data_IF_616844190478
#
_entry.id   IF_616844190478
#
_cell.length_a   1.000
_cell.length_b   1.000
_cell.length_c   1.000
_cell.angle_alpha   90.00
_cell.angle_beta   90.00
_cell.angle_gamma   90.00
#
_symmetry.space_group_name_H-M   'P 1'
#
loop_
_entity.id
_entity.type
_entity.pdbx_description
1 polymer ?
#
# COMPACT_ATOMS: atom_id res chain seq x y z
N UNK A 1 -20.38 40.72 12.41
CA UNK A 1 -18.60 39.79 12.55
C UNK A 1 -19.53 38.42 12.95
N UNK A 2 -20.46 37.54 11.83
CA UNK A 2 -21.24 36.48 12.15
C UNK A 2 -20.34 34.95 12.00
N UNK A 3 -19.48 34.68 13.26
CA UNK A 3 -18.85 33.73 13.13
C UNK A 3 -19.67 32.73 12.67
N UNK A 4 -19.05 31.44 11.12
CA UNK A 4 -19.83 30.83 10.65
C UNK A 4 -20.05 29.74 11.05
N UNK A 5 -21.37 29.08 12.04
CA UNK A 5 -21.63 27.85 11.73
C UNK A 5 -21.13 26.82 11.35
N UNK A 6 -20.71 25.73 11.69
CA UNK A 6 -19.76 24.93 10.95
C UNK A 6 -21.26 23.66 10.61
N UNK A 7 -21.34 23.58 9.71
CA UNK A 7 -22.66 22.65 9.41
C UNK A 7 -22.39 21.57 9.10
N UNK A 8 -23.90 20.80 9.59
CA UNK A 8 -23.34 19.02 9.30
C UNK A 8 -23.29 18.68 8.29
N UNK A 9 -23.26 19.05 7.14
CA UNK A 9 -22.75 18.69 5.83
C UNK A 9 -20.97 18.63 5.88
N UNK A 10 -20.73 19.26 6.62
CA UNK A 10 -19.22 19.50 6.61
C UNK A 10 -18.38 18.14 7.43
N UNK A 11 -19.62 18.21 8.47
CA UNK A 11 -18.92 16.96 9.26
C UNK A 11 -19.22 15.60 8.34
N UNK A 12 -20.24 15.73 7.28
CA UNK A 12 -20.57 14.31 6.53
C UNK A 12 -19.56 14.07 5.41
N UNK A 13 -19.45 15.35 5.10
CA UNK A 13 -18.09 15.51 4.26
C UNK A 13 -17.17 14.89 4.34
N UNK A 14 -16.31 15.34 5.44
CA UNK A 14 -15.15 14.78 6.30
C UNK A 14 -15.20 13.58 6.77
N UNK A 15 -16.43 13.00 7.08
CA UNK A 15 -16.34 11.51 7.47
C UNK A 15 -16.45 10.54 5.98
N UNK A 16 -16.86 11.12 5.20
CA UNK A 16 -17.05 10.26 3.62
C UNK A 16 -15.59 10.51 3.19
N UNK A 17 -14.46 11.81 3.50
CA UNK A 17 -13.04 11.64 3.03
C UNK A 17 -12.53 10.69 3.94
N UNK A 18 -12.66 10.86 4.80
CA UNK A 18 -11.86 9.76 6.41
C UNK A 18 -12.13 8.07 5.65
N UNK A 19 -13.52 8.03 5.61
CA UNK A 19 -13.90 6.83 5.29
C UNK A 19 -13.58 6.50 3.63
N UNK A 20 -12.99 7.33 2.75
CA UNK A 20 -12.43 6.94 1.34
C UNK A 20 -10.63 6.59 1.65
N UNK A 21 -10.16 7.82 2.80
CA UNK A 21 -8.92 7.18 2.93
C UNK A 21 -8.38 5.96 3.42
N UNK A 22 -9.23 5.50 4.15
CA UNK A 22 -9.07 4.35 5.11
C UNK A 22 -9.87 3.08 3.80
N UNK A 23 -10.32 3.21 3.66
CA UNK A 23 -10.56 2.27 2.40
C UNK A 23 -9.40 1.72 1.11
N UNK A 24 -8.92 3.25 0.68
CA UNK A 24 -7.70 3.45 0.09
C UNK A 24 -6.66 2.88 0.78
N UNK A 25 -6.32 2.91 2.22
CA UNK A 25 -5.12 2.64 2.88
C UNK A 25 -5.21 0.61 2.75
N UNK A 26 -6.66 0.29 2.93
CA UNK A 26 -6.64 -0.91 3.15
C UNK A 26 -6.57 -1.57 1.63
N UNK A 27 -6.93 -0.96 0.79
CA UNK A 27 -6.44 -1.51 -0.54
C UNK A 27 -5.28 -1.83 -0.29
N UNK A 28 -4.37 -0.97 -0.40
CA UNK A 28 -2.73 -0.84 -0.46
C UNK A 28 -2.15 -1.56 0.48
N UNK A 29 -2.95 -2.00 1.61
CA UNK A 29 -2.37 -3.09 2.46
C UNK A 29 -2.68 -4.20 1.83
N UNK A 30 -3.85 -4.97 0.98
CA UNK A 30 -4.01 -5.62 0.76
C UNK A 30 -3.53 -6.34 0.00
N UNK A 31 -3.05 -4.99 -1.70
CA UNK A 31 -2.31 -5.06 -2.45
C UNK A 31 -0.43 -5.50 -2.09
N UNK A 32 0.23 -4.79 -0.79
CA UNK A 32 1.00 -5.28 -0.45
C UNK A 32 1.54 -6.88 0.27
N UNK A 33 0.39 -6.78 0.63
CA UNK A 33 0.06 -8.35 0.92
C UNK A 33 -0.03 -9.43 0.00
N UNK A 34 -0.56 -9.37 -1.03
CA UNK A 34 -0.40 -10.45 -2.11
C UNK A 34 0.93 -10.25 -3.09
N UNK A 35 1.75 -8.95 -3.09
CA UNK A 35 2.46 -8.77 -3.58
C UNK A 35 3.76 -9.75 -2.74
N UNK A 36 3.79 -9.70 -1.66
CA UNK A 36 4.91 -10.29 -0.38
C UNK A 36 4.22 -11.93 -0.76
N UNK A 37 3.34 -12.34 -0.91
CA UNK A 37 3.00 -13.93 -1.39
C UNK A 37 2.98 -14.10 -2.47
N UNK A 38 3.06 -13.24 -3.60
CA UNK A 38 3.83 -13.57 -4.79
C UNK A 38 5.35 -13.53 -4.83
N UNK A 39 6.27 -13.20 -4.15
CA UNK A 39 7.74 -12.91 -4.01
C UNK A 39 7.74 -14.32 -3.63
N UNK A 40 7.16 -14.42 -2.45
CA UNK A 40 7.40 -15.30 -1.54
C UNK A 40 7.74 -16.79 -2.35
N UNK A 41 6.75 -16.69 -3.23
CA UNK A 41 6.16 -18.55 -3.88
C UNK A 41 7.43 -18.01 -5.15
N UNK A 42 7.45 -16.85 -5.35
CA UNK A 42 8.40 -17.49 -6.12
C UNK A 42 9.80 -17.07 -5.99
N UNK A 43 10.38 -16.63 -5.13
CA UNK A 43 11.36 -16.99 -3.82
C UNK A 43 11.67 -18.87 -3.87
N UNK A 44 10.41 -19.71 -3.37
CA UNK A 44 10.38 -20.80 -3.03
C UNK A 44 10.66 -21.86 -4.78
N UNK A 45 10.48 -20.99 -5.99
CA UNK A 45 10.69 -21.51 -7.01
C UNK A 45 11.86 -20.99 -7.53
N UNK A 46 12.90 -20.22 -6.95
CA UNK A 46 14.05 -20.08 -7.32
C UNK A 46 14.54 -18.48 -8.10
N UNK A 47 13.18 -18.21 -8.52
CA UNK A 47 13.33 -16.79 -8.96
C UNK A 47 14.31 -15.95 -8.13
N UNK A 48 15.65 -15.03 -8.78
CA UNK A 48 16.52 -14.78 -8.00
C UNK A 48 16.40 -13.22 -7.65
N UNK A 49 16.87 -12.42 -6.56
CA UNK A 49 16.35 -10.90 -6.09
C UNK A 49 16.32 -10.15 -7.07
N UNK A 50 17.65 -10.46 -8.10
CA UNK A 50 17.79 -9.62 -9.46
C UNK A 50 16.39 -9.54 -10.26
N UNK A 51 15.78 -10.91 -10.81
CA UNK A 51 14.64 -10.97 -11.35
C UNK A 51 13.08 -10.18 -11.00
N UNK A 52 13.21 -10.66 -9.39
CA UNK A 52 12.47 -9.64 -8.53
C UNK A 52 12.49 -8.31 -8.56
N UNK A 53 13.34 -7.55 -8.49
CA UNK A 53 13.67 -6.21 -8.73
C UNK A 53 14.04 -5.32 -9.80
N UNK A 54 14.01 -6.67 -11.37
CA UNK A 54 13.68 -6.36 -12.30
C UNK A 54 12.55 -6.16 -12.87
N UNK A 55 11.69 -6.93 -12.25
CA UNK A 55 10.28 -7.37 -12.45
C UNK A 55 9.40 -5.96 -11.59
N UNK A 56 10.09 -5.51 -10.61
CA UNK A 56 9.38 -4.42 -9.86
C UNK A 56 9.92 -2.95 -10.24
N UNK A 57 10.78 -3.24 -11.49
CA UNK A 57 11.64 -1.62 -11.66
C UNK A 57 12.39 -0.68 -10.30
N UNK A 58 12.99 -2.09 -9.50
CA UNK A 58 14.18 -1.68 -8.42
C UNK A 58 15.48 -2.51 -8.75
N UNK A 59 15.97 -1.64 -7.61
CA UNK A 59 17.57 -2.43 -7.55
C UNK A 59 17.37 -3.77 -6.86
N UNK A 60 17.89 -5.13 -7.23
CA UNK A 60 18.36 -6.26 -6.70
C UNK A 60 18.33 -5.90 -5.03
N UNK A 61 19.43 -4.89 -4.80
CA UNK A 61 19.70 -4.44 -2.78
C UNK A 61 17.86 -4.32 -2.62
N UNK A 62 17.43 -3.49 -2.95
CA UNK A 62 16.22 -2.65 -2.85
C UNK A 62 14.77 -3.98 -2.72
N UNK A 63 15.21 -4.65 -3.25
CA UNK A 63 14.44 -5.92 -3.45
C UNK A 63 14.17 -6.57 -2.60
N UNK A 64 15.61 -6.93 -1.92
CA UNK A 64 15.90 -7.84 -0.73
C UNK A 64 15.51 -7.66 0.63
N UNK A 65 15.87 -6.10 0.70
CA UNK A 65 15.83 -4.80 1.99
C UNK A 65 14.45 -4.93 1.77
N UNK A 66 13.48 -4.60 1.47
CA UNK A 66 11.80 -4.48 1.04
C UNK A 66 11.44 -5.74 1.49
N UNK A 67 11.53 -7.00 1.02
CA UNK A 67 11.33 -8.86 1.40
C UNK A 67 12.38 -9.13 2.69
N UNK A 68 13.05 -8.61 3.23
CA UNK A 68 14.34 -9.38 4.17
C UNK A 68 13.95 -10.18 5.24
N UNK A 69 11.70 -9.63 5.51
CA UNK A 69 11.38 -10.31 6.05
C UNK A 69 10.18 -11.70 5.82
N UNK A 70 10.47 -11.93 4.62
CA UNK A 70 10.09 -13.29 4.09
C UNK A 70 10.21 -14.32 4.31
#
# INVERSE_FOLDING_TARGET
>A
MTINEPTQDDDSILASHVKAIRAARDTLNAADLHLRQAVHEARRQGVTWQQVGDTLGTTRQSAQERFRDL
#
